data_IF_717723674497
#
_entry.id   IF_717723674497
#
_cell.length_a   1.000
_cell.length_b   1.000
_cell.length_c   1.000
_cell.angle_alpha   90.00
_cell.angle_beta   90.00
_cell.angle_gamma   90.00
#
_symmetry.space_group_name_H-M   'P 1'
#
loop_
_entity.id
_entity.type
_entity.pdbx_description
1 polymer ?
#
# COMPACT_ATOMS: atom_id res chain seq x y z
N UNK A 1 -16.43 12.49 -5.25
CA UNK A 1 -15.06 11.55 -6.37
C UNK A 1 -14.39 10.31 -5.51
N UNK A 2 -13.80 9.18 -5.85
CA UNK A 2 -12.70 8.64 -4.97
C UNK A 2 -11.47 8.57 -5.55
N UNK A 3 -10.92 8.19 -4.57
CA UNK A 3 -8.97 8.30 -3.96
C UNK A 3 -8.34 7.26 -4.36
N UNK A 4 -7.42 7.66 -4.81
CA UNK A 4 -6.57 6.32 -4.48
C UNK A 4 -5.59 6.28 -3.20
N UNK A 5 -5.99 5.87 -2.35
CA UNK A 5 -5.33 5.76 -1.47
C UNK A 5 -3.67 5.20 -1.23
N UNK A 6 -2.45 5.96 -1.47
CA UNK A 6 -1.29 5.05 -1.47
C UNK A 6 -0.15 4.87 -0.52
N UNK A 7 -0.29 3.82 0.00
CA UNK A 7 -0.11 3.44 1.47
C UNK A 7 1.33 3.55 1.62
N UNK A 8 2.21 4.05 2.26
CA UNK A 8 3.28 3.75 2.15
C UNK A 8 4.01 3.69 3.88
N UNK A 9 5.14 2.97 3.95
CA UNK A 9 5.67 2.81 5.34
C UNK A 9 7.11 1.76 5.21
N UNK A 10 8.11 2.14 6.07
CA UNK A 10 9.26 0.77 6.14
C UNK A 10 8.58 -0.15 6.21
N UNK A 11 9.95 -0.88 5.92
CA UNK A 11 9.25 -2.80 6.17
C UNK A 11 9.16 -3.07 7.69
N UNK A 12 8.01 -3.21 8.19
CA UNK A 12 8.00 -3.89 9.61
C UNK A 12 7.14 -2.80 10.21
N UNK A 13 6.59 -2.02 9.39
CA UNK A 13 5.90 -1.01 10.23
C UNK A 13 3.79 -1.74 9.87
N UNK A 14 3.73 -2.71 9.52
CA UNK A 14 2.49 -3.91 9.98
C UNK A 14 1.53 -3.04 8.63
N UNK A 15 2.16 -2.41 7.74
CA UNK A 15 1.38 -2.17 6.16
C UNK A 15 0.51 -3.36 6.29
N UNK A 16 1.63 -4.51 5.44
CA UNK A 16 0.74 -5.70 4.93
C UNK A 16 -0.09 -6.45 6.01
N UNK A 17 -0.35 -6.31 7.43
CA UNK A 17 -1.21 -6.51 8.39
C UNK A 17 -2.63 -5.77 8.03
N UNK A 18 -2.69 -4.63 7.58
CA UNK A 18 -3.02 -3.47 7.90
C UNK A 18 -3.99 -3.57 5.97
N UNK A 19 -3.57 -4.03 5.03
CA UNK A 19 -3.76 -4.49 3.97
C UNK A 19 -4.82 -5.65 3.95
N UNK A 20 -4.22 -6.53 4.82
CA UNK A 20 -4.76 -7.83 5.01
C UNK A 20 -5.92 -7.65 5.70
N UNK A 21 -6.08 -6.75 7.06
CA UNK A 21 -7.39 -6.43 7.78
C UNK A 21 -8.74 -6.22 7.02
N UNK A 22 -8.22 -4.82 6.07
CA UNK A 22 -9.10 -3.96 4.92
C UNK A 22 -9.66 -4.82 4.45
N UNK A 23 -8.54 -5.99 3.75
CA UNK A 23 -9.20 -7.28 2.69
C UNK A 23 -10.68 -8.23 3.56
N UNK A 24 -10.38 -8.45 4.70
CA UNK A 24 -11.09 -9.30 5.01
C UNK A 24 -12.21 -8.63 5.45
N UNK A 25 -12.52 -7.52 5.53
CA UNK A 25 -13.78 -6.51 6.04
C UNK A 25 -15.14 -6.57 4.81
N UNK A 26 -15.55 -7.05 4.47
CA UNK A 26 -15.91 -7.08 3.05
C UNK A 26 -17.20 -6.29 3.01
N UNK A 27 -17.39 -5.38 3.79
CA UNK A 27 -18.47 -4.53 4.11
C UNK A 27 -17.90 -2.82 4.01
N UNK A 28 -16.57 -2.67 4.07
CA UNK A 28 -16.31 -1.48 4.42
C UNK A 28 -15.26 -1.24 2.77
N UNK A 29 -16.00 -0.04 2.48
CA UNK A 29 -15.03 0.61 1.41
C UNK A 29 -13.61 1.33 2.67
N UNK A 30 -11.95 1.19 1.69
CA UNK A 30 -11.88 0.89 0.66
C UNK A 30 -11.38 -0.39 0.31
N UNK A 31 -11.68 -0.56 -1.38
CA UNK A 31 -11.09 -2.32 -1.94
C UNK A 31 -9.67 -2.15 -1.89
N UNK A 32 -8.97 -2.88 -1.31
CA UNK A 32 -7.42 -3.17 -1.61
C UNK A 32 -6.98 -3.55 -3.19
N UNK A 33 -6.50 -2.99 -3.94
CA UNK A 33 -5.76 -3.39 -5.45
C UNK A 33 -4.74 -4.36 -4.90
N UNK A 34 -4.66 -5.93 -5.94
CA UNK A 34 -3.40 -6.29 -6.04
C UNK A 34 -2.27 -5.79 -6.48
N UNK A 35 -1.23 -5.91 -6.40
CA UNK A 35 0.06 -5.89 -7.05
C UNK A 35 0.11 -7.17 -8.12
N UNK A 36 0.72 -6.61 -9.51
CA UNK A 36 1.43 -7.61 -10.13
C UNK A 36 2.50 -7.30 -9.75
N UNK A 37 3.48 -8.82 -9.84
CA UNK A 37 4.95 -8.71 -9.03
C UNK A 37 5.52 -9.90 -9.61
N UNK A 38 6.93 -9.76 -10.25
CA UNK A 38 7.49 -11.08 -10.55
C UNK A 38 8.29 -11.76 -9.16
N UNK A 39 7.65 -11.39 -8.59
CA UNK A 39 8.10 -12.28 -7.08
C UNK A 39 7.37 -14.03 -6.85
N UNK A 40 7.62 -14.98 -6.48
CA UNK A 40 6.87 -16.29 -6.14
C UNK A 40 5.64 -15.54 -5.11
N UNK A 41 4.95 -15.79 -4.94
CA UNK A 41 3.95 -16.14 -4.89
C UNK A 41 3.89 -16.04 -2.61
N UNK A 42 4.43 -17.27 -3.07
CA UNK A 42 4.64 -18.16 -1.55
C UNK A 42 6.17 -17.86 -0.64
N UNK A 43 6.45 -16.34 -1.10
CA UNK A 43 7.75 -15.63 -0.25
C UNK A 43 6.91 -14.95 0.61
N UNK A 44 5.88 -15.07 1.52
CA UNK A 44 5.23 -14.55 2.21
C UNK A 44 5.09 -13.39 2.89
N UNK A 45 4.91 -12.51 1.89
CA UNK A 45 5.21 -10.75 2.34
C UNK A 45 3.72 -10.33 2.14
N UNK A 46 3.03 -10.50 1.22
CA UNK A 46 1.64 -9.68 0.72
C UNK A 46 1.27 -10.47 -0.13
N UNK A 47 -0.41 -10.40 -0.14
CA UNK A 47 -1.34 -11.06 -1.01
C UNK A 47 -1.10 -10.17 -2.48
N UNK A 48 -0.88 -10.70 -3.39
CA UNK A 48 -0.19 -10.17 -4.71
C UNK A 48 -0.56 -10.80 -5.85
N UNK A 49 -0.81 -10.94 -7.08
CA UNK A 49 -0.49 -11.34 -8.51
C UNK A 49 0.97 -12.03 -8.67
N UNK A 50 0.91 -13.09 -8.38
CA UNK A 50 2.76 -13.46 -9.40
C UNK A 50 2.89 -13.64 -10.46
N UNK A 51 3.71 -12.96 -11.36
CA UNK A 51 3.44 -12.91 -12.83
C UNK A 51 5.07 -13.27 -12.94
N UNK A 52 5.15 -14.49 -14.35
CA UNK A 52 6.72 -14.75 -15.21
C UNK A 52 7.35 -13.20 -15.33
N UNK A 53 8.48 -12.98 -15.53
CA UNK A 53 8.81 -11.55 -16.01
C UNK A 53 8.39 -11.93 -17.48
N UNK A 54 8.31 -12.83 -18.43
CA UNK A 54 8.37 -12.55 -19.65
C UNK A 54 6.43 -11.96 -19.98
N UNK A 55 5.52 -12.50 -18.83
CA UNK A 55 3.93 -12.19 -18.90
C UNK A 55 4.21 -10.85 -18.53
N UNK A 56 4.67 -10.03 -17.63
CA UNK A 56 5.02 -8.82 -17.00
C UNK A 56 5.56 -7.54 -18.25
N UNK A 57 5.81 -8.28 -18.99
CA UNK A 57 6.46 -7.50 -20.05
C UNK A 57 5.67 -7.17 -20.97
N UNK A 58 4.62 -8.53 -21.46
CA UNK A 58 4.04 -8.67 -22.65
C UNK A 58 3.11 -7.66 -21.87
N UNK A 59 2.47 -7.83 -20.92
CA UNK A 59 1.15 -6.68 -19.71
C UNK A 59 1.53 -5.45 -20.12
N UNK A 60 2.74 -5.32 -20.00
CA UNK A 60 3.12 -3.69 -20.07
C UNK A 60 3.22 -3.56 -21.43
N UNK A 61 3.52 -3.90 -22.53
CA UNK A 61 3.43 -3.59 -23.32
C UNK A 61 2.40 -3.35 -24.16
N UNK A 62 0.84 -3.90 -23.54
CA UNK A 62 -0.64 -4.05 -24.15
C UNK A 62 -1.22 -2.78 -23.17
N UNK A 63 -0.03 -2.19 -22.11
CA UNK A 63 -0.94 -1.17 -21.43
C UNK A 63 -2.38 -1.32 -20.66
N UNK A 64 -1.92 -2.85 -19.83
CA UNK A 64 -2.51 -3.33 -19.03
C UNK A 64 -2.22 -3.18 -17.33
N UNK A 65 -1.60 -2.38 -17.05
CA UNK A 65 -0.80 -1.35 -15.72
C UNK A 65 -1.60 -0.11 -15.71
N UNK A 66 -1.45 0.50 -14.73
CA UNK A 66 -1.96 1.90 -14.48
C UNK A 66 -0.50 2.45 -14.05
N UNK A 67 0.30 1.69 -13.02
CA UNK A 67 1.42 2.51 -13.08
C UNK A 67 2.56 0.79 -12.86
N UNK A 68 3.42 0.86 -13.03
CA UNK A 68 4.77 -0.20 -13.15
C UNK A 68 5.69 0.43 -12.55
N UNK A 69 6.95 -0.16 -11.88
CA UNK A 69 8.16 -0.04 -12.09
C UNK A 69 9.33 -1.14 -11.65
N UNK A 70 10.16 -1.18 -11.26
CA UNK A 70 11.13 -2.39 -11.13
C UNK A 70 12.00 -1.53 -9.49
N UNK A 71 12.28 -2.94 -8.72
CA UNK A 71 12.86 -2.50 -7.55
C UNK A 71 13.89 -4.12 -7.11
N UNK A 72 14.56 -3.67 -6.41
CA UNK A 72 15.10 -5.21 -6.07
C UNK A 72 15.26 -6.41 -7.33
N UNK A 73 15.32 -6.27 -8.46
CA UNK A 73 15.68 -7.61 -9.09
C UNK A 73 13.83 -7.51 -9.68
N UNK A 74 13.08 -7.17 -9.32
CA UNK A 74 11.47 -7.33 -9.65
C UNK A 74 10.85 -6.36 -10.03
N UNK A 75 9.91 -6.56 -10.91
CA UNK A 75 9.06 -6.05 -11.44
C UNK A 75 7.56 -5.96 -10.55
N UNK A 76 7.01 -4.67 -10.81
CA UNK A 76 5.66 -4.36 -9.62
C UNK A 76 4.77 -3.20 -10.31
N UNK A 77 3.41 -3.78 -10.55
CA UNK A 77 2.60 -2.59 -11.16
C UNK A 77 1.22 -3.05 -10.77
N UNK A 78 0.43 -1.98 -10.25
CA UNK A 78 -1.26 -1.80 -10.42
C UNK A 78 -1.66 -1.84 -11.01
N UNK A 79 -2.70 -2.85 -11.61
CA UNK A 79 -3.52 -3.23 -13.12
C UNK A 79 -4.19 -2.03 -13.23
N UNK A 80 -4.79 -1.92 -14.49
CA UNK A 80 -5.44 -1.04 -14.80
C UNK A 80 -6.85 -0.84 -14.26
N UNK A 81 -7.34 -1.86 -13.97
CA UNK A 81 -8.46 -2.49 -13.14
C UNK A 81 -8.82 -1.26 -11.84
N UNK A 82 -7.19 0.18 -11.43
CA UNK A 82 -7.73 0.15 -10.69
C UNK A 82 -8.05 2.08 -11.18
N UNK A 83 -7.66 1.87 -12.35
CA UNK A 83 -8.65 3.33 -12.72
C UNK A 83 -9.72 2.81 -12.97
N UNK A 84 -10.86 1.92 -13.11
CA UNK A 84 -12.16 1.49 -13.32
C UNK A 84 -13.05 1.44 -12.06
N UNK A 85 -12.09 1.20 -11.01
CA UNK A 85 -12.88 1.18 -9.58
C UNK A 85 -12.86 2.62 -9.44
N UNK A 86 -11.95 3.50 -9.65
CA UNK A 86 -12.13 4.98 -9.21
C UNK A 86 -12.87 5.81 -9.89
N UNK A 87 -13.32 5.13 -11.01
CA UNK A 87 -14.03 5.58 -12.24
C UNK A 87 -15.32 5.14 -11.79
N UNK A 88 -15.56 4.38 -11.11
CA UNK A 88 -17.16 3.35 -10.55
C UNK A 88 -17.23 4.50 -9.19
N UNK A 89 -16.13 5.54 -8.38
CA UNK A 89 -16.53 6.11 -7.04
C UNK A 89 -15.96 5.09 -6.49
N UNK A 90 -15.36 3.95 -6.78
CA UNK A 90 -14.77 3.33 -5.23
C UNK A 90 -13.30 3.45 -4.84
N UNK A 91 -13.34 4.12 -3.41
CA UNK A 91 -12.32 4.14 -3.33
C UNK A 91 -11.00 3.08 -3.41
N UNK A 92 -9.98 3.27 -3.36
CA UNK A 92 -8.77 1.87 -3.19
C UNK A 92 -7.37 2.48 -2.92
N UNK A 93 -7.47 1.30 -1.91
CA UNK A 93 -6.12 1.01 -1.45
C UNK A 93 -5.23 0.72 -1.83
N UNK A 94 -3.54 0.96 -2.33
CA UNK A 94 -2.48 0.19 -2.72
C UNK A 94 -1.46 0.51 -1.70
N UNK A 95 -1.03 -0.90 -1.92
CA UNK A 95 0.63 -1.21 -1.46
C UNK A 95 1.48 -0.25 -2.07
N UNK A 96 1.83 0.95 -2.02
CA UNK A 96 2.90 2.27 -2.53
C UNK A 96 4.47 1.75 -2.23
N UNK A 97 4.74 2.48 -3.33
CA UNK A 97 6.24 2.88 -3.20
C UNK A 97 6.69 4.08 -3.01
N UNK A 98 7.60 4.61 -2.08
CA UNK A 98 7.77 5.69 -1.98
C UNK A 98 8.15 6.74 -3.00
N UNK A 99 9.47 5.73 -4.10
CA UNK A 99 9.94 6.02 -4.67
C UNK A 99 9.86 6.35 -6.07
N UNK A 100 8.26 6.27 -6.47
CA UNK A 100 7.52 5.88 -7.02
C UNK A 100 6.08 6.87 -6.75
N UNK A 101 6.16 7.41 -6.10
CA UNK A 101 4.95 8.14 -5.84
C UNK A 101 5.09 9.25 -6.74
N UNK A 102 5.66 10.25 -6.98
CA UNK A 102 6.00 11.21 -8.04
C UNK A 102 5.05 10.53 -9.30
N UNK A 103 5.18 9.48 -10.03
CA UNK A 103 4.82 8.74 -10.41
C UNK A 103 2.74 8.72 -10.04
N UNK A 104 2.72 8.33 -9.29
CA UNK A 104 1.48 7.87 -9.18
C UNK A 104 0.97 9.37 -9.00
N UNK A 105 1.76 10.31 -8.41
CA UNK A 105 1.23 12.01 -8.23
C UNK A 105 0.81 12.33 -10.01
N UNK A 106 1.48 11.75 -11.06
CA UNK A 106 1.62 12.62 -12.33
C UNK A 106 0.54 11.99 -12.84
N UNK A 107 -0.53 11.09 -12.19
CA UNK A 107 -0.95 9.71 -12.83
C UNK A 107 -2.84 10.47 -12.23
N UNK A 108 -2.40 10.12 -11.18
CA UNK A 108 -3.69 10.85 -10.25
C UNK A 108 -4.25 12.07 -9.82
N UNK A 109 -3.45 12.60 -9.57
CA UNK A 109 -3.18 14.19 -9.39
C UNK A 109 -4.00 14.19 -7.96
N UNK A 110 -5.37 14.94 -8.22
CA UNK A 110 -6.12 15.20 -6.90
C UNK A 110 -6.54 14.21 -6.22
N UNK A 111 -7.03 12.72 -7.16
CA UNK A 111 -7.63 12.11 -6.72
C UNK A 111 -6.66 10.99 -5.85
N UNK A 112 -5.13 11.15 -5.92
CA UNK A 112 -4.24 10.60 -5.12
C UNK A 112 -4.61 11.27 -3.73
N UNK A 113 -4.38 10.60 -3.08
CA UNK A 113 -3.89 10.16 -1.31
C UNK A 113 -2.70 9.69 -0.79
N UNK A 114 -1.52 10.42 -0.94
CA UNK A 114 -0.60 9.58 -0.11
C UNK A 114 -0.96 9.28 1.56
N UNK A 115 -0.56 7.90 1.94
CA UNK A 115 -0.96 7.86 3.07
C UNK A 115 0.57 7.14 3.72
N UNK A 116 1.37 7.59 4.96
CA UNK A 116 2.70 7.35 5.71
C UNK A 116 2.25 6.94 7.01
N UNK A 117 2.19 5.16 6.86
CA UNK A 117 2.42 4.33 7.77
C UNK A 117 3.73 4.51 8.85
N UNK A 118 3.99 5.17 10.32
CA UNK A 118 4.88 5.45 11.02
C UNK A 118 4.58 4.53 12.23
N UNK A 119 5.31 3.74 13.08
CA UNK A 119 5.87 3.42 13.94
C UNK A 119 7.16 3.80 15.04
N UNK A 120 7.28 4.01 15.89
CA UNK A 120 8.00 3.98 16.82
C UNK A 120 8.81 3.47 16.60
N UNK A 121 10.70 3.46 16.58
CA UNK A 121 11.53 2.72 16.68
C UNK A 121 11.72 1.88 17.57
N UNK A 122 11.19 1.74 18.64
CA UNK A 122 11.15 0.37 20.05
C UNK A 122 9.79 -0.48 19.04
N UNK A 123 8.62 -0.03 19.06
CA UNK A 123 8.02 -1.22 18.19
C UNK A 123 8.41 -1.89 17.17
N UNK A 124 8.89 -1.33 16.31
CA UNK A 124 9.63 -1.75 15.03
C UNK A 124 10.51 -2.45 15.20
N UNK A 125 11.58 -2.20 15.94
CA UNK A 125 12.59 -2.93 16.20
C UNK A 125 11.74 -4.41 16.67
N UNK A 126 11.04 -4.44 18.49
CA UNK A 126 10.70 -5.73 18.84
C UNK A 126 9.42 -6.36 17.44
N UNK A 127 8.77 -5.52 16.43
CA UNK A 127 8.30 -6.53 15.25
C UNK A 127 8.86 -7.42 14.45
N UNK A 128 10.29 -6.74 14.33
CA UNK A 128 11.15 -7.46 13.62
C UNK A 128 11.92 -8.47 13.95
N UNK A 129 12.37 -8.47 15.81
CA UNK A 129 13.25 -9.41 16.24
C UNK A 129 11.54 -10.65 16.11
N UNK A 130 10.47 -10.20 16.32
CA UNK A 130 9.19 -11.13 16.88
C UNK A 130 9.24 -12.21 15.44
N UNK A 131 9.31 -11.64 14.27
CA UNK A 131 8.86 -12.11 13.35
C UNK A 131 10.29 -12.96 12.15
N UNK A 132 11.62 -12.89 13.22
CA UNK A 132 12.83 -13.88 12.84
C UNK A 132 13.61 -13.75 11.81
N UNK A 133 13.11 -13.26 10.63
CA UNK A 133 13.48 -13.44 9.33
C UNK A 133 15.22 -12.18 9.28
N UNK A 134 15.28 -11.52 10.28
CA UNK A 134 16.74 -10.89 10.10
C UNK A 134 17.40 -11.22 11.31
N UNK A 135 19.23 -10.82 11.07
CA UNK A 135 19.85 -10.86 11.71
C UNK A 135 19.66 -9.67 12.97
N UNK A 136 20.03 -9.59 13.81
CA UNK A 136 20.43 -8.10 14.67
C UNK A 136 21.09 -6.92 13.67
N UNK A 137 22.25 -7.11 12.85
CA UNK A 137 22.75 -6.01 11.84
C UNK A 137 22.01 -5.99 11.36
N UNK A 138 21.03 -6.44 10.47
CA UNK A 138 19.74 -6.65 9.59
C UNK A 138 18.93 -5.73 9.69
N UNK A 139 18.43 -6.13 11.52
CA UNK A 139 17.66 -5.03 11.98
C UNK A 139 17.99 -3.92 12.46
N UNK A 140 19.14 -3.76 12.63
CA UNK A 140 19.55 -2.02 12.99
C UNK A 140 19.62 -1.16 11.49
N UNK A 141 20.17 -2.32 10.51
CA UNK A 141 20.38 -1.60 9.50
C UNK A 141 19.03 -0.96 8.83
N UNK A 142 17.77 -1.80 9.04
CA UNK A 142 16.60 -1.37 8.91
C UNK A 142 15.86 -0.22 9.73
N UNK A 143 16.06 -0.42 11.23
CA UNK A 143 16.23 0.64 11.95
C UNK A 143 16.23 2.16 11.26
N UNK A 144 17.92 2.15 11.07
CA UNK A 144 18.29 3.35 10.29
C UNK A 144 17.56 3.87 9.19
N UNK A 145 17.05 3.05 8.47
CA UNK A 145 16.75 3.47 6.89
C UNK A 145 15.06 3.96 7.10
N UNK A 146 14.40 3.55 8.34
CA UNK A 146 13.27 3.78 8.76
C UNK A 146 13.18 5.52 9.67
N UNK A 147 14.66 5.62 10.49
CA UNK A 147 14.66 7.09 10.74
C UNK A 147 14.98 8.04 9.55
N UNK A 148 15.57 7.65 8.78
CA UNK A 148 15.95 8.60 7.56
C UNK A 148 14.86 8.45 7.01
N UNK A 149 13.71 7.26 6.84
CA UNK A 149 12.47 7.07 5.96
C UNK A 149 11.73 8.44 6.68
N UNK A 150 11.29 8.69 8.22
CA UNK A 150 10.47 9.83 8.94
C UNK A 150 11.20 11.09 8.83
N UNK A 151 12.64 11.03 8.93
CA UNK A 151 13.04 12.66 8.58
C UNK A 151 12.87 13.34 6.91
N UNK A 152 12.33 12.88 5.95
CA UNK A 152 11.86 12.82 4.94
C UNK A 152 10.95 12.27 3.80
N UNK A 153 9.45 12.56 4.61
CA UNK A 153 8.17 12.17 4.69
C UNK A 153 7.96 13.28 3.15
N UNK A 154 7.37 12.62 2.68
CA UNK A 154 6.70 13.30 1.18
C UNK A 154 5.72 14.87 1.60
N UNK A 155 5.95 15.63 1.01
CA UNK A 155 5.00 16.99 1.10
C UNK A 155 3.53 16.73 0.82
N UNK A 156 3.17 16.52 1.61
CA UNK A 156 0.71 16.33 1.63
C UNK A 156 1.30 15.16 2.12
N UNK A 157 2.00 14.23 2.53
CA UNK A 157 1.51 12.86 2.76
C UNK A 157 0.45 12.62 4.52
N UNK A 158 -0.45 12.45 4.53
CA UNK A 158 -1.03 11.87 5.72
C UNK A 158 -0.18 10.85 6.52
N UNK A 159 0.11 11.51 7.61
CA UNK A 159 0.36 10.40 8.85
C UNK A 159 -0.79 9.48 9.63
N UNK A 160 -0.45 8.53 9.63
CA UNK A 160 -1.03 7.11 10.10
C UNK A 160 -0.21 6.25 11.19
N UNK A 161 0.07 6.59 12.81
CA UNK A 161 0.27 5.82 13.70
C UNK A 161 -0.08 4.48 13.48
N UNK A 162 0.95 3.53 13.79
CA UNK A 162 0.24 2.01 13.89
C UNK A 162 1.60 1.38 14.84
N UNK A 163 1.53 2.18 16.08
CA UNK A 163 2.07 1.83 17.42
C UNK A 163 1.18 1.26 17.84
N UNK A 164 0.07 1.67 18.34
CA UNK A 164 -0.89 0.39 18.68
C UNK A 164 -1.55 -1.12 18.31
N UNK A 165 -3.05 -0.88 18.77
CA UNK A 165 -3.44 -2.23 18.36
C UNK A 165 -4.58 -1.76 16.76
N UNK A 166 -4.27 -3.15 15.91
CA UNK A 166 -4.69 -2.63 14.24
C UNK A 166 -6.10 -1.96 13.80
N UNK A 167 -6.81 -2.20 14.39
CA UNK A 167 -8.38 -1.43 14.87
C UNK A 167 -8.10 -0.21 14.87
N UNK A 168 -7.70 0.23 16.43
CA UNK A 168 -7.91 2.31 16.22
C UNK A 168 -6.62 2.74 14.98
N UNK A 169 -5.63 1.61 14.14
CA UNK A 169 -5.06 2.18 13.03
C UNK A 169 -5.71 1.90 12.04
N UNK A 170 -6.81 0.92 11.90
CA UNK A 170 -8.18 0.84 11.10
C UNK A 170 -9.08 2.57 11.02
N UNK A 171 -9.44 2.39 11.83
CA UNK A 171 -10.34 3.51 12.30
C UNK A 171 -9.79 5.10 12.26
N UNK A 172 -8.18 5.19 12.49
CA UNK A 172 -7.81 6.31 12.12
C UNK A 172 -7.20 6.25 10.52
N UNK A 173 -7.26 5.16 9.69
CA UNK A 173 -7.06 5.34 8.47
C UNK A 173 -8.57 5.70 7.49
N UNK A 174 -9.73 5.22 7.77
CA UNK A 174 -10.70 5.85 7.84
C UNK A 174 -11.33 6.82 8.19
N UNK A 175 -10.90 7.85 9.55
CA UNK A 175 -10.82 8.69 9.39
C UNK A 175 -10.13 9.96 8.11
N UNK A 176 -8.57 9.30 7.81
CA UNK A 176 -8.43 10.13 7.12
C UNK A 176 -8.70 10.00 5.45
N UNK A 177 -9.87 9.14 5.05
CA UNK A 177 -10.59 9.35 3.78
C UNK A 177 -10.89 10.38 3.83
N UNK A 178 -11.41 11.25 2.66
CA UNK A 178 -12.08 12.11 2.20
C UNK A 178 -13.54 11.89 2.23
N UNK A 179 -14.57 12.19 3.09
CA UNK A 179 -15.94 12.02 3.44
C UNK A 179 -16.43 11.36 2.14
N UNK A 180 -15.84 10.33 2.06
CA UNK A 180 -17.30 10.09 0.58
C UNK A 180 -18.62 10.30 1.31
N UNK A 181 -19.32 10.84 0.32
CA UNK A 181 -20.75 10.71 0.42
C UNK A 181 -21.43 9.27 0.47
N UNK A 182 -21.99 9.48 1.31
CA UNK A 182 -22.78 7.73 1.77
C UNK A 182 -23.37 7.26 0.28
N UNK A 183 -22.60 6.38 -0.08
CA UNK A 183 -23.00 5.46 -0.85
C UNK A 183 -24.35 5.03 -0.46
N UNK A 184 -25.66 4.99 -0.96
CA UNK A 184 -26.77 4.60 -0.64
C UNK A 184 -26.99 2.88 -0.76
N UNK A 185 -27.20 1.90 0.45
CA UNK A 185 -26.97 0.64 0.46
C UNK A 185 -28.37 0.82 -0.70
N UNK A 186 -28.91 1.11 -1.17
CA UNK A 186 -30.34 0.71 -2.08
C UNK A 186 -29.78 0.43 -3.71
N UNK A 187 -29.44 -0.73 -4.33
CA UNK A 187 -29.49 -0.56 -5.54
C UNK A 187 -29.40 -2.26 -5.84
N UNK A 188 -29.97 -3.33 -5.56
CA UNK A 188 -30.29 -4.27 -5.53
C UNK A 188 -31.69 -4.64 -6.00
N UNK A 189 -32.50 -4.20 -7.17
CA UNK A 189 -33.20 -4.80 -7.49
C UNK A 189 -32.97 -5.41 -9.01
#
# INVERSE_FOLDING_TARGET
MAHLIYLMGPSGSGKDSLLAALRADADNTPLVAHRYITRPADAGCENHIALSEPEFLRRRAKGLFALDWQAHQHHYAFGIEVDLWLLQGIDVVVNGSRAHLPQAQQRYGVQLLPVCLQVSTDILRQRLQNRGRESADQIEQRLVRAAEYQQHLPTHCRLLDNDGNLDDTLAALFALLPSSTKYPQDAIL
#
